data_IF_078807882751
#
_entry.id   IF_078807882751
#
_cell.length_a   1.000
_cell.length_b   1.000
_cell.length_c   1.000
_cell.angle_alpha   90.00
_cell.angle_beta   90.00
_cell.angle_gamma   90.00
#
_symmetry.space_group_name_H-M   'P 1'
#
loop_
_entity.id
_entity.type
_entity.pdbx_description
1 polymer ?
#
# COMPACT_ATOMS: atom_id res chain seq x y z
N UNK A 1 3.55 14.18 -28.39
CA UNK A 1 2.46 13.60 -28.71
C UNK A 1 0.78 13.43 -28.39
N UNK A 2 0.29 13.79 -29.18
CA UNK A 2 -1.19 14.08 -28.69
C UNK A 2 -1.67 11.94 -29.23
N UNK A 3 -2.56 11.75 -27.69
CA UNK A 3 -3.15 10.69 -27.03
C UNK A 3 -4.18 10.56 -28.38
N UNK A 4 -4.82 11.44 -28.37
CA UNK A 4 -6.11 11.15 -29.31
C UNK A 4 -5.73 11.11 -30.55
N UNK A 5 -4.70 11.68 -31.38
CA UNK A 5 -4.26 11.18 -32.48
C UNK A 5 -3.63 9.64 -32.44
N UNK A 6 -2.97 9.25 -31.78
CA UNK A 6 -2.46 8.13 -31.83
C UNK A 6 -3.29 6.94 -31.60
N UNK A 7 -4.30 7.10 -30.68
CA UNK A 7 -5.54 6.11 -30.05
C UNK A 7 -6.86 6.01 -30.98
N UNK A 8 -7.24 7.04 -31.37
CA UNK A 8 -8.49 7.65 -32.18
C UNK A 8 -9.39 7.25 -31.41
N UNK A 9 -10.67 7.61 -32.20
CA UNK A 9 -12.45 7.01 -30.70
C UNK A 9 -12.37 5.57 -30.71
N UNK A 10 -11.91 4.69 -31.18
CA UNK A 10 -11.63 3.28 -31.22
C UNK A 10 -10.71 3.11 -29.83
N UNK A 11 -9.89 3.28 -29.99
CA UNK A 11 -8.87 3.20 -28.90
C UNK A 11 -8.99 3.77 -27.73
N UNK A 12 -9.40 5.00 -27.37
CA UNK A 12 -10.40 6.09 -26.47
C UNK A 12 -11.58 5.16 -25.63
N UNK A 13 -12.17 4.77 -26.60
CA UNK A 13 -13.61 3.80 -26.08
C UNK A 13 -13.25 2.46 -25.52
N UNK A 14 -12.12 2.16 -25.70
CA UNK A 14 -11.56 0.68 -25.12
C UNK A 14 -10.59 0.64 -24.38
N UNK A 15 -9.81 1.65 -23.89
CA UNK A 15 -9.13 2.30 -22.73
C UNK A 15 -10.28 2.45 -21.74
N UNK A 16 -11.19 3.05 -22.02
CA UNK A 16 -12.16 3.30 -20.51
C UNK A 16 -12.85 2.41 -20.20
N UNK A 17 -13.60 1.34 -20.77
CA UNK A 17 -14.19 -0.14 -20.77
C UNK A 17 -12.69 -0.49 -19.77
N UNK A 18 -11.77 -0.91 -20.41
CA UNK A 18 -10.16 -1.64 -19.60
C UNK A 18 -10.02 -1.28 -18.19
N UNK A 19 -10.50 0.14 -18.01
CA UNK A 19 -9.94 0.81 -17.24
C UNK A 19 -11.27 0.40 -16.07
N UNK A 20 -12.56 0.61 -16.09
CA UNK A 20 -13.53 0.00 -15.57
C UNK A 20 -13.43 -1.26 -15.39
N UNK A 21 -12.90 -2.45 -16.19
CA UNK A 21 -12.92 -3.68 -16.17
C UNK A 21 -11.48 -3.98 -15.25
N UNK A 22 -10.60 -3.51 -15.11
CA UNK A 22 -9.34 -3.44 -13.94
C UNK A 22 -9.88 -3.27 -12.71
N UNK A 23 -10.62 -1.85 -12.68
CA UNK A 23 -11.09 -1.31 -11.29
C UNK A 23 -12.70 -2.84 -10.70
N UNK A 24 -13.25 -3.22 -11.67
CA UNK A 24 -14.08 -3.96 -10.87
C UNK A 24 -13.22 -5.52 -10.73
N UNK A 25 -12.12 -5.68 -11.41
CA UNK A 25 -11.99 -6.85 -11.36
C UNK A 25 -11.22 -6.92 -9.59
N UNK A 26 -10.14 -6.11 -9.66
CA UNK A 26 -9.39 -5.83 -8.17
C UNK A 26 -10.43 -6.09 -7.26
N UNK A 27 -11.79 -5.21 -6.91
CA UNK A 27 -12.79 -4.83 -6.25
C UNK A 27 -13.79 -6.11 -5.89
N UNK A 28 -13.69 -7.48 -6.96
CA UNK A 28 -14.26 -8.53 -6.96
C UNK A 28 -13.55 -9.43 -6.04
N UNK A 29 -11.84 -9.76 -6.39
CA UNK A 29 -11.07 -10.29 -5.82
C UNK A 29 -11.04 -9.82 -4.28
N UNK A 30 -10.79 -8.70 -4.22
CA UNK A 30 -10.59 -8.37 -2.51
C UNK A 30 -11.81 -7.80 -1.87
N UNK A 31 -13.27 -8.48 -2.69
CA UNK A 31 -14.21 -8.10 -1.21
C UNK A 31 -14.45 -8.66 -0.30
N UNK A 32 -13.57 -10.00 -0.44
CA UNK A 32 -14.24 -10.84 0.95
C UNK A 32 -13.37 -11.00 1.82
N UNK A 33 -12.01 -9.95 1.75
CA UNK A 33 -10.90 -9.70 2.34
C UNK A 33 -11.25 -7.68 3.40
N UNK A 34 -11.34 -7.32 2.40
CA UNK A 34 -11.88 -5.68 2.30
C UNK A 34 -13.10 -5.17 1.88
N UNK A 35 -13.74 -4.45 2.25
CA UNK A 35 -15.33 -4.27 2.39
C UNK A 35 -15.26 -3.33 1.29
N UNK A 36 -15.65 -3.42 0.04
CA UNK A 36 -15.92 -2.25 -1.21
C UNK A 36 -17.17 -1.30 -0.59
N UNK A 37 -16.76 0.40 0.06
CA UNK A 37 -17.52 1.23 0.61
C UNK A 37 -18.70 1.66 -0.46
N UNK A 38 -18.20 1.86 -1.64
CA UNK A 38 -19.50 2.16 -2.40
C UNK A 38 -19.51 1.75 -3.82
N UNK A 39 -20.98 1.58 -3.84
CA UNK A 39 -21.12 0.66 -5.89
C UNK A 39 -21.79 1.06 -6.05
N UNK A 40 -22.55 1.19 -6.90
CA UNK A 40 -23.83 1.64 -8.18
C UNK A 40 -24.34 0.63 -8.17
N UNK A 41 -25.85 1.06 -8.44
CA UNK A 41 -27.03 0.24 -8.52
C UNK A 41 -26.83 -1.32 -9.22
N UNK A 42 -26.20 -2.05 -9.74
CA UNK A 42 -25.52 -2.64 -10.31
C UNK A 42 -24.65 -3.62 -9.38
N UNK A 43 -24.12 -3.08 -8.25
CA UNK A 43 -22.97 -3.58 -7.86
C UNK A 43 -21.99 -3.50 -8.54
N UNK A 44 -21.41 -2.82 -9.44
CA UNK A 44 -20.52 -2.31 -9.90
C UNK A 44 -19.85 -1.38 -9.27
N UNK A 45 -18.33 -0.85 -9.85
CA UNK A 45 -17.61 0.38 -9.29
C UNK A 45 -17.58 0.86 -10.81
N UNK A 46 -16.60 2.36 -10.65
CA UNK A 46 -16.41 2.71 -12.30
C UNK A 46 -14.95 1.99 -12.47
N UNK A 47 -14.26 3.38 -12.52
CA UNK A 47 -12.47 3.57 -12.64
C UNK A 47 -11.92 3.08 -11.68
N UNK A 48 -12.37 3.16 -10.45
CA UNK A 48 -11.72 3.04 -9.08
C UNK A 48 -12.33 2.19 -7.90
N UNK A 49 -12.08 2.16 -6.91
CA UNK A 49 -12.92 1.41 -6.24
C UNK A 49 -12.50 2.04 -4.40
N UNK A 50 -12.96 2.02 -3.63
CA UNK A 50 -12.48 2.80 -2.25
C UNK A 50 -13.11 1.13 -1.55
N UNK A 51 -11.41 0.58 -0.59
CA UNK A 51 -11.72 -0.15 0.19
C UNK A 51 -11.28 0.09 1.36
N UNK A 52 -12.24 -0.33 2.55
CA UNK A 52 -12.47 -0.09 3.59
C UNK A 52 -11.57 -0.56 4.53
N UNK A 53 -11.06 -0.12 5.19
CA UNK A 53 -9.66 -0.64 5.97
C UNK A 53 -9.79 -0.53 7.31
N UNK A 54 -11.06 0.13 8.15
CA UNK A 54 -11.36 0.70 9.58
C UNK A 54 -11.71 -0.17 10.09
N UNK A 55 -12.48 -1.91 9.63
CA UNK A 55 -12.81 -3.01 10.61
C UNK A 55 -10.89 -3.33 11.18
N UNK A 56 -9.87 -3.12 10.07
CA UNK A 56 -8.77 -3.65 10.87
C UNK A 56 -8.01 -3.28 11.85
N UNK A 57 -8.38 -1.66 11.96
CA UNK A 57 -8.16 -0.87 12.66
C UNK A 57 -8.92 -1.08 13.84
N UNK A 58 -9.99 -1.48 14.00
CA UNK A 58 -10.93 -2.06 15.01
C UNK A 58 -10.29 -2.86 15.68
N UNK A 59 -9.89 -3.93 15.02
CA UNK A 59 -9.95 -5.48 15.54
C UNK A 59 -8.17 -5.51 16.24
N UNK A 60 -7.12 -5.18 14.82
CA UNK A 60 -5.96 -5.59 15.11
C UNK A 60 -4.93 -4.18 15.42
N UNK A 61 -5.69 -3.04 14.90
CA UNK A 61 -4.83 -1.59 15.81
C UNK A 61 -3.73 -1.46 14.87
N UNK A 62 -4.14 -1.87 13.20
CA UNK A 62 -3.79 -1.91 12.12
C UNK A 62 -4.06 -0.36 11.47
N UNK A 63 -3.63 0.53 11.32
CA UNK A 63 -4.10 1.63 10.26
C UNK A 63 -4.01 1.62 9.00
N UNK A 64 -4.17 2.79 8.03
CA UNK A 64 -4.04 3.02 6.88
C UNK A 64 -2.39 3.12 6.56
N UNK A 65 -1.67 3.81 7.27
CA UNK A 65 -0.49 3.99 7.10
C UNK A 65 0.53 2.75 7.30
N UNK A 66 -0.24 1.68 8.64
CA UNK A 66 0.42 0.77 8.43
C UNK A 66 0.86 -0.41 6.87
N UNK A 67 -0.63 0.09 6.38
CA UNK A 67 -0.88 -1.36 4.96
C UNK A 67 -0.35 -0.33 4.21
N UNK A 68 0.04 0.84 3.93
CA UNK A 68 0.32 1.97 3.19
C UNK A 68 1.79 1.65 3.11
N UNK A 69 2.38 1.63 3.96
CA UNK A 69 4.14 1.21 4.63
C UNK A 69 4.41 -0.23 4.22
N UNK A 70 3.23 -1.03 4.14
CA UNK A 70 3.86 -1.97 4.30
C UNK A 70 3.59 -3.13 2.61
N UNK A 71 2.89 -1.85 2.12
CA UNK A 71 2.86 -2.12 0.37
C UNK A 71 4.57 -2.07 -0.34
N UNK A 72 5.11 -1.54 0.85
CA UNK A 72 6.27 -0.58 -0.05
C UNK A 72 7.30 -1.88 -0.13
N UNK A 73 7.28 -2.82 1.07
CA UNK A 73 8.04 -4.02 1.48
C UNK A 73 7.19 -5.14 0.02
N UNK A 74 6.40 -5.50 -0.54
CA UNK A 74 5.80 -5.58 -2.00
C UNK A 74 6.30 -5.16 -2.88
N UNK A 75 6.91 -4.37 -2.81
CA UNK A 75 7.66 -3.53 -4.19
C UNK A 75 5.86 -2.48 -4.62
N UNK A 76 5.10 -2.30 -3.99
CA UNK A 76 4.17 -1.33 -4.37
C UNK A 76 4.13 0.23 -3.47
N UNK A 77 3.85 1.12 -4.24
CA UNK A 77 3.20 2.64 -4.26
C UNK A 77 2.11 2.58 -3.67
N UNK A 78 1.72 3.14 -2.29
CA UNK A 78 0.39 3.06 -2.00
C UNK A 78 -0.28 3.70 -2.93
N UNK A 79 -1.84 3.53 -3.05
CA UNK A 79 -3.22 3.97 -3.96
C UNK A 79 -3.34 4.90 -2.85
N UNK A 80 -4.27 5.91 -2.92
CA UNK A 80 -4.35 7.27 -2.55
C UNK A 80 -5.31 6.83 -1.05
N UNK A 81 -4.74 7.52 -0.06
CA UNK A 81 -4.81 6.93 1.29
C UNK A 81 -5.51 8.16 1.98
N UNK A 82 -6.53 7.77 3.05
CA UNK A 82 -7.64 8.09 3.60
C UNK A 82 -8.41 10.04 3.17
N UNK A 83 -8.87 9.82 1.78
CA UNK A 83 -9.11 10.48 0.78
C UNK A 83 -10.60 9.85 0.26
N UNK A 84 -11.12 9.66 -0.45
CA UNK A 84 -12.39 10.78 0.13
C UNK A 84 -12.57 10.65 1.71
N UNK A 85 -12.66 9.40 1.81
CA UNK A 85 -12.77 8.81 3.74
C UNK A 85 -11.83 8.88 4.51
N UNK A 86 -11.88 8.72 5.91
CA UNK A 86 -11.06 8.58 6.57
C UNK A 86 -10.59 7.65 6.69
N UNK A 87 -9.23 6.80 6.63
CA UNK A 87 -8.85 5.39 7.18
C UNK A 87 -9.41 4.12 6.01
N UNK A 88 -9.38 5.05 4.90
CA UNK A 88 -9.72 4.36 3.41
C UNK A 88 -8.51 4.16 2.69
N UNK A 89 -8.30 2.83 1.60
CA UNK A 89 -7.70 3.54 0.75
C UNK A 89 -8.55 3.36 -0.74
N UNK A 90 -8.11 4.51 -1.72
CA UNK A 90 -8.84 4.60 -3.24
C UNK A 90 -8.17 4.06 -4.11
N UNK A 91 -8.21 3.17 -5.13
CA UNK A 91 -7.49 2.05 -5.82
C UNK A 91 -7.92 2.34 -7.33
N UNK A 92 -7.34 3.09 -8.04
CA UNK A 92 -7.30 2.98 -9.68
C UNK A 92 -6.49 2.86 -10.22
N UNK A 93 -6.39 1.02 -10.83
CA UNK A 93 -5.56 0.56 -11.80
C UNK A 93 -5.29 1.12 -13.11
N UNK A 94 -6.19 1.54 -13.47
CA UNK A 94 -6.27 2.37 -15.27
C UNK A 94 -6.30 0.93 -16.52
N UNK A 95 -6.35 1.21 -17.43
CA UNK A 95 -6.20 0.26 -18.48
C UNK A 95 -4.89 -0.27 -18.68
N UNK A 96 -3.61 0.72 -18.50
CA UNK A 96 -2.40 0.35 -18.66
C UNK A 96 -1.97 -1.03 -17.98
N UNK A 97 -1.94 -1.01 -17.10
CA UNK A 97 -2.16 -2.30 -15.95
C UNK A 97 -2.24 -3.76 -16.68
N UNK A 98 -1.31 -4.43 -17.10
CA UNK A 98 -1.79 -5.87 -17.35
C UNK A 98 -2.42 -6.97 -15.98
N UNK A 99 -3.32 -7.73 -16.30
CA UNK A 99 -3.44 -8.41 -15.64
C UNK A 99 -2.66 -9.00 -14.67
N UNK A 100 -1.33 -9.63 -14.83
CA UNK A 100 -0.56 -10.07 -13.54
C UNK A 100 0.30 -9.20 -12.90
N UNK A 101 -0.15 -7.37 -13.22
CA UNK A 101 0.32 -6.88 -12.13
C UNK A 101 -1.15 -6.73 -11.40
N UNK A 102 -2.27 -6.60 -11.55
CA UNK A 102 -2.95 -6.62 -10.71
C UNK A 102 -3.38 -7.63 -10.10
N UNK A 103 -3.10 -8.73 -10.24
CA UNK A 103 -2.91 -9.55 -9.62
C UNK A 103 -1.53 -9.50 -8.58
N UNK A 104 -0.99 -9.01 -8.66
CA UNK A 104 -0.14 -9.11 -7.86
C UNK A 104 -0.39 -8.18 -6.37
N UNK A 105 -0.74 -6.86 -6.96
CA UNK A 105 -1.59 -5.95 -6.09
C UNK A 105 -2.25 -6.32 -5.11
N UNK A 106 -3.41 -7.81 -5.71
CA UNK A 106 -4.59 -7.71 -5.01
C UNK A 106 -3.76 -8.87 -3.86
N UNK A 107 -3.12 -10.34 -4.81
CA UNK A 107 -2.16 -10.58 -3.32
C UNK A 107 -1.58 -10.38 -2.18
N UNK A 108 -0.71 -9.11 -2.75
CA UNK A 108 -0.47 -8.60 -1.82
C UNK A 108 -1.14 -8.05 -0.74
N UNK A 109 -2.44 -7.50 -0.98
CA UNK A 109 -3.31 -6.97 -0.24
C UNK A 109 -4.15 -8.17 0.64
N UNK A 110 -4.43 -9.21 -0.43
CA UNK A 110 -4.60 -10.48 0.43
C UNK A 110 -3.60 -11.03 1.46
N UNK A 111 -2.18 -10.81 1.19
CA UNK A 111 -1.21 -11.16 2.23
C UNK A 111 -1.26 -10.25 3.02
N UNK A 112 -1.67 -8.88 2.90
CA UNK A 112 -1.36 -7.76 4.36
C UNK A 112 -2.44 -8.02 5.01
N UNK A 113 -3.90 -8.64 4.18
CA UNK A 113 -4.71 -9.08 5.90
C UNK A 113 -4.85 -9.92 6.53
N UNK A 114 -4.27 -10.63 5.65
CA UNK A 114 -3.85 -12.19 6.65
C UNK A 114 -2.68 -11.68 8.01
N UNK A 115 -1.64 -11.02 7.36
CA UNK A 115 -0.85 -10.07 8.66
C UNK A 115 -1.94 -9.51 9.83
N UNK A 116 -2.58 -9.01 9.20
CA UNK A 116 -3.17 -8.17 9.98
C UNK A 116 -4.24 -9.00 10.44
N UNK A 117 -5.17 -10.14 9.91
CA UNK A 117 -5.92 -10.59 11.09
C UNK A 117 -4.49 -12.16 12.11
N UNK A 118 -3.53 -12.32 12.12
CA UNK A 118 -2.79 -12.72 12.70
C UNK A 118 -2.56 -11.94 13.98
N UNK A 119 -2.41 -10.65 13.88
CA UNK A 119 -2.62 -9.44 15.15
C UNK A 119 -4.00 -9.75 15.78
N UNK A 120 -5.17 -9.39 15.23
CA UNK A 120 -6.12 -9.95 15.58
C UNK A 120 -6.76 -11.18 16.67
N UNK A 121 -5.75 -12.09 15.93
CA UNK A 121 -5.90 -13.20 16.97
C UNK A 121 -5.19 -13.79 17.54
N UNK A 122 -3.81 -13.10 18.27
CA UNK A 122 -3.35 -13.03 19.20
C UNK A 122 -1.77 -13.84 18.64
N UNK A 123 -1.98 -14.24 17.48
CA UNK A 123 -0.37 -15.20 17.50
C UNK A 123 0.46 -14.37 16.61
N UNK A 124 0.69 -12.87 16.69
CA UNK A 124 1.81 -12.14 16.91
C UNK A 124 1.83 -10.82 17.40
N UNK A 125 2.72 -10.31 17.74
CA UNK A 125 2.98 -9.22 18.67
C UNK A 125 2.02 -8.25 17.98
N UNK A 126 1.05 -7.19 18.87
CA UNK A 126 0.63 -6.15 18.32
C UNK A 126 1.65 -5.10 18.19
N UNK A 127 2.42 -4.85 18.73
CA UNK A 127 3.23 -3.59 18.00
C UNK A 127 4.62 -4.22 17.64
N UNK A 128 5.20 -5.45 17.74
CA UNK A 128 6.48 -5.61 16.57
C UNK A 128 5.99 -6.91 16.11
N UNK A 129 5.41 -6.47 15.16
CA UNK A 129 5.13 -6.93 13.71
C UNK A 129 5.26 -6.59 12.41
N UNK A 130 5.59 -7.10 11.06
CA UNK A 130 5.64 -6.37 9.91
C UNK A 130 5.09 -5.43 9.60
N UNK A 131 3.97 -5.08 9.97
CA UNK A 131 2.86 -4.15 9.32
C UNK A 131 3.12 -2.63 10.58
N UNK A 132 4.06 -2.85 11.34
CA UNK A 132 3.98 -1.96 12.40
C UNK A 132 5.13 -1.26 12.00
N UNK A 133 6.28 -2.47 11.84
CA UNK A 133 7.56 -1.82 11.61
C UNK A 133 8.04 -1.40 9.94
N UNK A 134 7.05 -1.65 8.93
CA UNK A 134 7.54 -1.39 7.73
C UNK A 134 7.39 -0.19 7.41
N UNK A 135 8.22 0.66 6.20
CA UNK A 135 8.98 -0.44 5.21
C UNK A 135 10.27 -0.51 5.78
N UNK A 136 10.63 -2.00 5.41
CA UNK A 136 12.40 -1.98 5.42
C UNK A 136 12.90 -2.20 4.65
N UNK A 137 14.38 -1.58 5.31
CA UNK A 137 14.95 -1.14 4.54
C UNK A 137 16.22 -2.08 4.55
N UNK A 138 17.44 -2.07 3.70
CA UNK A 138 18.39 -2.59 3.33
C UNK A 138 19.23 -3.26 4.27
N UNK A 139 19.07 -1.67 4.98
CA UNK A 139 20.01 -1.70 6.26
C UNK A 139 20.21 -2.44 7.41
N UNK A 140 18.71 -1.88 7.97
CA UNK A 140 17.52 -2.76 8.97
C UNK A 140 17.83 -4.39 8.69
N UNK A 141 17.35 -4.93 7.32
CA UNK A 141 17.96 -6.32 7.03
C UNK A 141 18.87 -7.01 7.06
N UNK A 142 20.00 -6.40 7.01
CA UNK A 142 21.39 -6.94 6.91
C UNK A 142 21.97 -6.40 8.17
N UNK A 143 21.25 -5.78 8.93
CA UNK A 143 21.61 -5.84 11.03
C UNK A 143 22.19 -7.26 11.21
N UNK A 144 23.09 -7.05 12.06
CA UNK A 144 23.95 -8.53 13.21
C UNK A 144 22.92 -8.87 13.71
N UNK A 145 22.03 -8.14 14.22
CA UNK A 145 21.06 -8.22 15.17
C UNK A 145 19.56 -8.52 14.76
N UNK A 146 18.81 -9.05 15.11
CA UNK A 146 17.38 -9.24 14.49
C UNK A 146 16.25 -9.04 15.65
N UNK A 147 15.97 -8.30 16.17
CA UNK A 147 14.57 -8.74 17.53
C UNK A 147 13.48 -8.65 17.04
N UNK A 148 13.14 -8.98 16.08
CA UNK A 148 11.72 -9.24 15.55
C UNK A 148 11.12 -10.78 15.61
N UNK A 149 9.71 -10.70 15.39
CA UNK A 149 9.56 -12.24 16.70
C UNK A 149 9.15 -12.78 14.51
N UNK A 150 9.48 -12.26 13.47
CA UNK A 150 9.06 -12.63 12.27
C UNK A 150 10.49 -12.79 11.05
N UNK A 151 11.00 -13.23 10.81
CA UNK A 151 12.12 -13.69 9.56
C UNK A 151 12.55 -12.58 8.66
N UNK A 152 13.74 -11.75 8.33
CA UNK A 152 14.16 -11.40 7.50
C UNK A 152 13.75 -11.14 5.80
N UNK A 153 13.22 -12.57 5.93
CA UNK A 153 12.73 -13.01 4.44
C UNK A 153 10.97 -12.09 4.60
N UNK A 154 10.65 -12.79 5.45
CA UNK A 154 8.96 -12.29 5.57
C UNK A 154 9.24 -10.72 5.57
N UNK A 155 10.05 -10.00 5.92
CA UNK A 155 10.15 -8.34 6.12
C UNK A 155 10.46 -7.98 4.71
N UNK A 156 11.49 -8.64 3.90
CA UNK A 156 11.89 -8.15 2.86
C UNK A 156 11.31 -8.72 1.38
N UNK A 157 10.88 -10.04 1.46
CA UNK A 157 10.56 -10.65 0.47
C UNK A 157 9.51 -11.11 0.51
N UNK A 158 7.79 -10.91 0.83
CA UNK A 158 6.92 -11.47 1.71
C UNK A 158 6.30 -12.02 0.16
N UNK A 159 6.55 -11.84 -0.82
CA UNK A 159 5.86 -12.73 -2.17
C UNK A 159 7.00 -12.85 -3.13
N UNK A 160 6.41 -14.27 -3.81
CA UNK A 160 7.68 -14.60 -5.12
C UNK A 160 8.43 -13.51 -5.82
N UNK A 161 7.14 -12.73 -6.47
CA UNK A 161 8.30 -12.00 -7.50
C UNK A 161 8.75 -10.67 -6.72
N UNK A 162 9.17 -10.58 -5.75
CA UNK A 162 9.94 -9.63 -4.79
C UNK A 162 11.94 -10.44 -4.78
N UNK A 163 11.75 -11.58 -4.78
CA UNK A 163 12.73 -12.15 -5.10
C UNK A 163 13.45 -12.15 -6.32
N UNK A 164 12.74 -11.75 -7.71
CA UNK A 164 13.16 -11.34 -8.87
C UNK A 164 13.67 -9.94 -8.91
N UNK A 165 12.87 -9.10 -8.77
CA UNK A 165 13.07 -7.96 -8.48
C UNK A 165 12.60 -6.96 -7.24
N UNK A 166 13.87 -6.67 -6.46
CA UNK A 166 13.40 -5.91 -5.25
C UNK A 166 13.81 -4.48 -5.60
N UNK A 167 12.70 -3.71 -5.21
CA UNK A 167 12.70 -2.23 -5.01
C UNK A 167 12.67 -1.78 -3.51
N UNK A 168 14.16 -0.99 -3.01
CA UNK A 168 14.30 -0.98 -1.68
C UNK A 168 13.82 0.03 -1.18
N UNK A 169 12.94 -0.17 0.02
CA UNK A 169 12.52 1.63 1.00
C UNK A 169 14.30 2.00 1.20
N UNK A 170 14.27 3.38 1.25
CA UNK A 170 16.27 3.65 0.79
C UNK A 170 15.77 4.71 2.59
N UNK A 171 14.84 4.75 3.44
CA UNK A 171 14.28 4.73 4.80
C UNK A 171 13.41 4.62 5.53
N UNK A 172 13.56 4.21 6.64
CA UNK A 172 12.61 4.02 7.91
C UNK A 172 11.41 4.70 7.78
N UNK A 173 10.10 4.35 8.24
CA UNK A 173 8.74 5.03 8.61
C UNK A 173 9.18 6.54 9.31
N UNK A 174 8.71 7.09 8.66
CA UNK A 174 8.86 8.49 8.75
C UNK A 174 8.29 9.27 9.59
N UNK A 175 8.66 10.37 10.53
CA UNK A 175 7.99 10.63 11.61
C UNK A 175 7.55 11.93 11.13
N UNK A 176 5.80 12.09 10.79
CA UNK A 176 5.75 13.34 10.49
C UNK A 176 5.57 14.43 11.36
N UNK A 177 4.74 14.09 12.67
CA UNK A 177 4.58 14.76 13.87
C UNK A 177 6.27 15.45 14.41
N UNK A 178 7.26 15.16 14.21
CA UNK A 178 8.31 15.41 14.56
C UNK A 178 8.95 16.51 13.69
N UNK A 179 8.54 16.19 12.25
CA UNK A 179 8.95 17.53 10.88
C UNK A 179 8.20 18.68 10.83
N UNK A 180 6.83 18.72 11.39
CA UNK A 180 5.68 19.46 11.67
C UNK A 180 6.15 20.74 13.01
N UNK A 181 6.66 19.96 14.19
CA UNK A 181 7.11 20.70 15.48
C UNK A 181 8.56 21.11 15.27
N UNK A 182 9.76 20.47 14.20
CA UNK A 182 10.85 21.02 13.83
C UNK A 182 10.90 21.42 12.45
N UNK A 183 10.36 22.56 12.06
CA UNK A 183 10.36 23.18 10.87
C UNK A 183 11.77 23.34 10.09
N UNK A 184 12.34 22.20 9.32
CA UNK A 184 13.11 22.94 8.56
C UNK A 184 12.88 22.24 6.99
N UNK A 185 13.69 23.28 6.58
CA UNK A 185 12.63 24.12 4.66
C UNK A 185 13.60 24.37 4.21
N UNK A 186 15.25 23.93 4.48
CA UNK A 186 16.40 24.70 4.00
C UNK A 186 17.47 22.86 4.34
N UNK A 187 18.81 23.55 3.40
CA UNK A 187 19.47 22.43 3.54
C UNK A 187 20.45 22.68 4.47
N UNK A 188 20.69 23.74 5.12
CA UNK A 188 21.54 23.90 6.55
C UNK A 188 21.04 22.95 7.55
N UNK A 189 20.35 22.26 7.35
CA UNK A 189 19.66 21.43 8.86
C UNK A 189 19.52 21.49 10.09
N UNK A 190 19.28 21.06 10.83
CA UNK A 190 18.98 21.40 12.31
C UNK A 190 20.34 21.78 13.70
N UNK A 191 21.24 21.63 12.55
CA UNK A 191 22.22 22.10 13.35
C UNK A 191 23.03 23.64 13.27
N UNK A 192 22.02 24.17 12.67
CA UNK A 192 22.25 25.43 11.93
C UNK A 192 21.35 26.32 12.69
N UNK A 193 19.98 25.81 13.28
CA UNK A 193 19.66 26.69 14.03
C UNK A 193 19.58 26.56 15.55
N UNK A 194 20.80 25.79 16.16
CA UNK A 194 20.82 25.61 17.51
C UNK A 194 21.29 27.06 18.30
N UNK A 195 20.96 27.49 18.68
CA UNK A 195 21.38 28.62 19.42
C UNK A 195 22.43 28.47 20.58
N UNK A 196 23.37 28.38 20.82
CA UNK A 196 24.91 28.49 21.54
C UNK A 196 24.16 28.45 23.18
#
# INVERSE_FOLDING_TARGET
MDVHRYDGEKGLTEATKVAILNANYMASRLADYYPILFKGASGCVAHECIIDLRPLKNQAEVGVDDIAKRLMDFGFHAPTVSWPVGGTMMVEPTESEDLAELDRFCDAMITIHQEAQAIADGTIDPANNPLKNAPHTAEMVICQEWDRPYSREKAAYPASWSKEHKFWPTVGRIDNAYGDRNLVCSCEGMDAYKED
#
